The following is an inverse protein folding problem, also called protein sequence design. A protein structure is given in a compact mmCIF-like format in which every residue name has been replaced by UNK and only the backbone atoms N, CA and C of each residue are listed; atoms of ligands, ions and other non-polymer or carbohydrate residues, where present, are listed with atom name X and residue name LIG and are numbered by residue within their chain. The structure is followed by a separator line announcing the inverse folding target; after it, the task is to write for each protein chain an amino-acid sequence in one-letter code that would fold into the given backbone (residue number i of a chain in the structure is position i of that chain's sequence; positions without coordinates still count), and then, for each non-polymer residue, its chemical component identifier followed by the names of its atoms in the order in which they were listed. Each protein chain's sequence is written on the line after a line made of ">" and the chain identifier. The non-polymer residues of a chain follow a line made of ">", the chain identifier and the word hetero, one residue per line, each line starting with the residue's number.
data_IF_453118951871
#
_entry.id   IF_453118951871
#
_cell.length_a   1.000
_cell.length_b   1.000
_cell.length_c   1.000
_cell.angle_alpha   90.00
_cell.angle_beta   90.00
_cell.angle_gamma   90.00
#
_symmetry.space_group_name_H-M   'P 1'
#
loop_
_entity.id
_entity.type
_entity.pdbx_description
1 polymer ?
#
# COMPACT_ATOMS: atom_id res chain seq x y z
N UNK A 1 11.19 22.13 15.04
CA UNK A 1 10.41 21.07 14.11
C UNK A 1 10.81 21.48 13.10
N UNK A 2 10.76 20.40 12.27
CA UNK A 2 11.18 20.65 10.48
C UNK A 2 10.19 20.51 10.24
N UNK A 3 9.26 20.86 9.37
CA UNK A 3 7.98 21.13 8.52
C UNK A 3 8.33 21.18 7.15
N UNK A 4 7.84 19.88 6.58
CA UNK A 4 7.62 19.93 5.04
C UNK A 4 5.87 20.46 5.06
N UNK A 5 5.55 20.96 3.32
CA UNK A 5 4.44 21.98 3.04
C UNK A 5 4.36 20.70 1.86
N UNK A 6 2.75 20.10 1.40
CA UNK A 6 2.87 19.53 0.58
C UNK A 6 1.32 20.25 -0.20
N UNK A 7 1.53 20.64 -1.47
CA UNK A 7 0.66 21.51 -2.54
C UNK A 7 0.16 20.22 -3.63
N UNK A 8 -0.99 20.65 -4.05
CA UNK A 8 -0.98 20.33 -5.33
C UNK A 8 -1.76 22.37 -6.52
N UNK A 9 -0.88 21.65 -7.22
CA UNK A 9 -1.11 23.42 -8.48
C UNK A 9 -2.29 22.77 -9.56
N UNK A 10 -2.55 23.90 -9.50
CA UNK A 10 -3.74 23.52 -10.93
C UNK A 10 -3.20 24.36 -12.25
N UNK A 11 -2.99 24.18 -13.31
CA UNK A 11 -2.59 24.40 -14.34
C UNK A 11 -3.69 25.21 -15.16
N UNK A 12 -4.59 25.06 -14.90
CA UNK A 12 -5.98 25.28 -15.58
C UNK A 12 -6.14 26.61 -15.14
N UNK A 13 -6.08 26.97 -13.80
CA UNK A 13 -6.21 28.59 -13.10
C UNK A 13 -5.15 29.27 -13.02
N UNK A 14 -4.70 29.79 -13.53
CA UNK A 14 -3.60 31.02 -13.50
C UNK A 14 -3.67 31.69 -12.04
N UNK A 15 -2.93 30.57 -10.93
CA UNK A 15 -2.34 31.49 -9.92
C UNK A 15 -2.49 32.30 -9.04
N UNK A 16 -3.76 32.45 -8.79
CA UNK A 16 -4.07 33.18 -7.42
C UNK A 16 -4.55 32.32 -5.94
N UNK A 17 -5.43 31.54 -6.38
CA UNK A 17 -5.51 30.44 -4.89
C UNK A 17 -4.73 29.78 -4.44
N UNK A 18 -3.93 28.88 -5.20
CA UNK A 18 -2.53 28.25 -4.49
C UNK A 18 -1.88 28.98 -4.51
N UNK A 19 -1.37 29.92 -4.77
CA UNK A 19 0.00 30.75 -4.25
C UNK A 19 -0.61 31.09 -2.64
N UNK A 20 -1.84 31.59 -2.12
CA UNK A 20 -2.66 32.35 -1.13
C UNK A 20 -2.64 30.61 -0.64
N UNK A 21 -3.08 30.05 -0.62
CA UNK A 21 -2.57 28.77 0.05
C UNK A 21 -1.42 28.22 0.58
N UNK A 22 -0.51 28.26 -0.52
CA UNK A 22 1.37 27.95 0.06
C UNK A 22 1.91 28.77 0.96
N UNK A 23 1.39 30.37 0.38
CA UNK A 23 1.82 31.39 1.33
C UNK A 23 1.56 31.18 3.04
N UNK A 24 -0.06 30.64 2.83
CA UNK A 24 -0.82 30.61 4.99
C UNK A 24 0.10 29.28 5.33
N UNK A 25 0.33 28.14 3.83
CA UNK A 25 1.04 27.03 4.67
C UNK A 25 2.34 27.48 5.60
N UNK A 26 3.36 28.35 4.51
CA UNK A 26 4.53 29.09 4.95
C UNK A 26 4.39 29.59 6.23
N UNK A 27 3.76 30.55 6.36
CA UNK A 27 3.07 31.45 7.57
C UNK A 27 3.36 30.20 8.61
N UNK A 28 2.23 29.22 8.46
CA UNK A 28 1.91 28.55 9.45
C UNK A 28 3.42 27.68 9.70
N UNK A 29 3.95 27.12 8.52
CA UNK A 29 5.31 26.37 9.17
C UNK A 29 6.74 26.94 9.47
N UNK A 30 6.83 28.31 9.50
CA UNK A 30 7.47 29.39 9.79
C UNK A 30 6.95 29.78 11.68
N UNK A 31 5.79 29.91 11.96
CA UNK A 31 5.35 29.96 13.70
C UNK A 31 5.56 28.42 14.10
N UNK A 32 5.74 27.38 13.46
CA UNK A 32 5.66 25.94 14.29
C UNK A 32 6.61 25.56 14.25
N UNK A 33 8.06 26.17 13.41
CA UNK A 33 8.88 25.53 12.88
C UNK A 33 10.11 26.10 12.08
N UNK A 34 10.81 25.42 11.41
CA UNK A 34 11.91 25.73 10.23
C UNK A 34 10.91 25.07 8.92
N UNK A 35 10.78 25.31 8.06
CA UNK A 35 11.06 25.17 6.57
C UNK A 35 11.42 24.20 6.22
N UNK A 36 11.45 22.45 5.89
CA UNK A 36 12.08 21.74 5.40
C UNK A 36 12.25 22.31 4.02
N UNK A 37 11.44 22.22 3.43
CA UNK A 37 10.84 21.87 1.93
C UNK A 37 9.28 22.47 1.86
N UNK A 38 8.75 22.30 0.33
CA UNK A 38 7.84 22.37 0.00
C UNK A 38 7.57 21.52 -1.34
N UNK A 39 7.01 20.66 -1.28
CA UNK A 39 6.64 19.80 -2.61
C UNK A 39 5.19 19.92 -3.21
N UNK A 40 5.30 20.23 -4.41
CA UNK A 40 4.74 20.82 -5.05
C UNK A 40 4.12 19.95 -6.54
N UNK A 41 3.10 18.92 -6.66
CA UNK A 41 2.57 18.41 -7.49
C UNK A 41 1.86 19.24 -8.40
N UNK A 42 1.99 18.69 -10.03
CA UNK A 42 0.71 19.45 -10.91
C UNK A 42 -0.03 18.91 -10.87
N UNK A 43 -1.31 19.23 -10.73
CA UNK A 43 -2.69 19.01 -11.41
C UNK A 43 -3.22 19.01 -12.89
N UNK A 44 -2.13 18.98 -13.58
CA UNK A 44 -2.53 18.32 -15.20
C UNK A 44 -3.42 16.89 -15.35
N UNK A 45 -4.15 16.97 -15.86
CA UNK A 45 -5.47 16.30 -16.48
C UNK A 45 -4.44 14.80 -17.61
N UNK A 46 -4.72 14.07 -16.31
CA UNK A 46 -3.69 13.19 -17.00
C UNK A 46 -2.36 12.08 -17.01
N UNK A 47 -2.20 11.40 -15.09
CA UNK A 47 -1.01 10.97 -15.24
C UNK A 47 -0.46 12.03 -14.76
N UNK A 48 0.01 13.09 -13.74
CA UNK A 48 1.10 13.34 -13.26
C UNK A 48 1.73 12.38 -12.66
N UNK A 49 3.35 12.23 -12.56
CA UNK A 49 3.54 11.13 -12.17
C UNK A 49 3.82 11.19 -10.67
N UNK A 50 3.43 12.18 -10.01
CA UNK A 50 3.36 12.68 -8.45
C UNK A 50 4.98 12.46 -7.78
N UNK A 51 5.61 12.95 -8.62
CA UNK A 51 6.78 12.81 -8.47
C UNK A 51 7.81 13.47 -6.74
N UNK A 52 7.01 14.58 -6.85
CA UNK A 52 6.75 15.47 -5.19
C UNK A 52 6.15 14.72 -4.28
N UNK A 53 5.00 13.93 -4.50
CA UNK A 53 4.43 13.23 -3.11
C UNK A 53 5.38 11.85 -2.86
N UNK A 54 5.84 11.32 -3.99
CA UNK A 54 6.54 10.18 -3.79
C UNK A 54 8.01 10.64 -3.10
N UNK A 55 8.25 11.77 -3.52
CA UNK A 55 9.90 12.30 -2.83
C UNK A 55 9.44 12.60 -1.23
N UNK A 56 8.38 13.31 -1.15
CA UNK A 56 7.84 13.53 0.32
C UNK A 56 7.66 12.02 1.11
N UNK A 57 7.13 11.27 0.90
CA UNK A 57 6.78 9.61 1.65
C UNK A 57 8.43 9.25 1.72
N UNK A 58 9.51 9.05 0.62
CA UNK A 58 10.55 9.04 0.96
C UNK A 58 11.39 9.56 2.16
N UNK A 59 11.11 10.63 1.53
CA UNK A 59 12.25 12.27 2.92
C UNK A 59 11.41 11.68 4.05
N UNK A 60 10.21 11.19 4.19
CA UNK A 60 9.62 11.11 5.70
C UNK A 60 10.33 9.74 6.02
N UNK A 61 9.98 8.45 5.15
CA UNK A 61 11.21 7.52 5.77
C UNK A 61 12.54 7.86 6.39
N UNK A 62 13.16 8.62 5.30
CA UNK A 62 14.40 9.35 5.93
C UNK A 62 14.76 10.13 6.80
N UNK A 63 13.25 10.59 7.04
CA UNK A 63 13.43 11.10 9.03
C UNK A 63 13.61 12.54 8.57
N UNK A 64 13.62 13.26 7.68
CA UNK A 64 14.46 14.52 7.21
C UNK A 64 13.82 16.00 7.53
N UNK A 65 12.30 15.87 7.86
CA UNK A 65 11.34 16.21 8.63
C UNK A 65 10.64 15.63 9.54
N UNK A 66 9.66 16.71 10.24
CA UNK A 66 9.13 15.71 11.43
C UNK A 66 7.81 16.30 11.47
N UNK A 67 7.00 16.79 10.34
CA UNK A 67 5.48 17.37 10.05
C UNK A 67 5.05 17.66 8.58
N UNK A 68 4.66 17.16 7.96
CA UNK A 68 3.78 17.34 6.73
C UNK A 68 2.74 18.31 7.47
N UNK A 69 2.65 19.51 6.27
CA UNK A 69 1.49 20.28 6.42
C UNK A 69 1.10 20.21 5.01
N UNK A 70 -0.55 20.21 5.01
CA UNK A 70 -1.40 20.78 3.40
C UNK A 70 -2.37 20.89 3.74
N UNK A 71 -2.84 21.41 2.47
CA UNK A 71 -4.19 22.75 2.95
C UNK A 71 -5.67 21.64 3.58
N UNK A 72 -6.05 20.74 2.66
CA UNK A 72 -7.25 19.75 2.96
C UNK A 72 -6.74 18.57 2.34
N UNK A 73 -7.17 17.14 2.76
CA UNK A 73 -7.29 15.83 2.26
C UNK A 73 -7.46 15.70 1.12
N UNK A 74 -7.93 15.57 -0.03
CA UNK A 74 -8.53 15.83 -1.37
C UNK A 74 -7.28 16.30 -1.68
N UNK A 75 -6.28 17.42 -1.68
CA UNK A 75 -5.72 18.03 -2.28
C UNK A 75 -4.02 17.16 -1.35
N UNK A 76 -4.30 16.70 -0.17
CA UNK A 76 -2.79 15.79 -0.04
C UNK A 76 -3.39 14.66 -0.95
N UNK A 77 -4.02 13.76 -1.39
CA UNK A 77 -4.15 12.95 -2.18
C UNK A 77 -5.41 12.78 -3.31
N UNK A 78 -5.32 12.95 -4.55
CA UNK A 78 -6.29 12.36 -5.74
C UNK A 78 -7.16 10.99 -5.89
N UNK A 79 -6.27 9.99 -4.93
CA UNK A 79 -6.84 8.62 -4.86
C UNK A 79 -8.12 8.66 -3.98
N UNK A 80 -8.99 9.29 -3.43
CA UNK A 80 -9.98 9.60 -2.33
C UNK A 80 -9.37 9.65 -1.13
N UNK A 81 -10.32 9.71 -0.15
CA UNK A 81 -9.96 10.16 1.66
C UNK A 81 -9.29 8.51 1.92
N UNK A 82 -9.79 7.20 1.23
CA UNK A 82 -9.29 6.28 2.27
C UNK A 82 -7.86 5.94 1.43
N UNK A 83 -7.50 6.07 0.58
CA UNK A 83 -6.43 6.20 0.01
C UNK A 83 -4.99 7.50 0.96
N UNK A 84 -5.82 8.06 0.47
CA UNK A 84 -4.90 9.34 1.33
C UNK A 84 -4.73 8.88 3.03
N UNK A 85 -5.98 8.33 3.46
CA UNK A 85 -5.66 7.95 4.92
C UNK A 85 -3.91 6.78 5.42
N UNK A 86 -4.06 6.21 4.19
CA UNK A 86 -3.41 5.13 4.52
C UNK A 86 -1.42 5.51 4.11
N UNK A 87 -1.57 6.97 3.74
CA UNK A 87 0.03 7.47 3.91
C UNK A 87 -0.39 8.21 5.07
N UNK A 88 -1.38 9.11 5.33
CA UNK A 88 -1.34 9.55 6.97
C UNK A 88 -0.52 8.38 7.94
N UNK A 89 -1.29 7.11 7.73
CA UNK A 89 -0.57 6.01 8.57
C UNK A 89 0.55 5.71 8.33
N UNK A 90 1.54 5.45 6.97
CA UNK A 90 2.76 5.60 6.79
C UNK A 90 3.47 6.74 7.64
N UNK A 91 3.13 8.22 7.38
CA UNK A 91 4.17 9.12 8.10
C UNK A 91 4.34 9.16 9.67
N UNK A 92 2.81 8.97 10.16
CA UNK A 92 2.79 8.06 11.70
C UNK A 92 3.61 7.25 11.61
N UNK A 93 3.75 6.00 11.19
CA UNK A 93 4.66 4.95 11.55
C UNK A 93 6.33 4.95 11.25
N UNK A 94 6.33 6.47 10.74
CA UNK A 94 8.01 6.88 10.29
C UNK A 94 8.08 7.39 11.38
N UNK A 95 7.59 8.17 12.34
CA UNK A 95 7.31 9.25 13.86
C UNK A 95 7.26 10.64 13.00
N UNK A 96 6.80 10.56 11.27
CA UNK A 96 6.25 11.81 10.80
C UNK A 96 4.96 12.35 11.25
N UNK A 97 5.42 13.20 11.71
CA UNK A 97 3.08 13.96 12.27
C UNK A 97 2.86 14.39 10.61
N UNK A 98 1.52 14.69 10.64
CA UNK A 98 0.49 15.40 9.86
C UNK A 98 -0.29 16.65 10.10
N UNK A 99 -0.44 17.50 9.36
CA UNK A 99 -1.97 18.32 9.56
C UNK A 99 -2.09 19.03 8.25
N UNK A 100 -3.80 18.58 8.56
CA UNK A 100 -4.45 19.79 7.76
C UNK A 100 -4.61 21.14 7.81
N UNK A 101 -4.40 21.93 7.48
CA UNK A 101 -4.76 23.60 7.71
C UNK A 101 -6.44 23.79 7.74
N UNK A 102 -7.06 23.36 7.10
CA UNK A 102 -8.41 24.01 6.56
C UNK A 102 -9.12 22.54 7.76
N UNK A 103 -8.58 21.33 7.99
CA UNK A 103 -9.83 20.47 8.69
C UNK A 103 -8.97 20.29 10.15
N UNK A 104 -9.16 21.14 11.25
CA UNK A 104 -8.19 20.81 12.60
C UNK A 104 -8.60 19.29 13.17
N UNK A 105 -9.29 18.75 12.90
CA UNK A 105 -9.68 17.40 13.24
C UNK A 105 -8.66 16.65 12.90
N UNK A 106 -8.19 16.79 11.43
CA UNK A 106 -6.62 16.17 10.47
C UNK A 106 -5.59 16.71 11.15
N UNK A 107 -4.97 16.25 12.96
CA UNK A 107 -3.85 16.77 13.18
C UNK A 107 -3.45 15.93 13.76
N UNK A 108 -2.54 15.20 13.82
CA UNK A 108 -1.69 14.39 14.82
C UNK A 108 -0.81 14.57 16.02
N UNK A 109 -0.61 16.21 15.83
CA UNK A 109 -0.19 16.88 17.03
C UNK A 109 -0.72 17.04 18.41
N UNK A 110 -2.26 16.60 17.58
CA UNK A 110 -3.75 17.42 18.16
C UNK A 110 -3.78 16.28 19.56
N UNK A 111 -4.89 16.54 19.88
CA UNK A 111 -5.66 15.75 21.23
C UNK A 111 -6.25 14.74 20.71
N UNK A 112 -6.96 14.94 19.56
CA UNK A 112 -7.54 13.55 18.43
C UNK A 112 -6.39 12.62 17.61
N UNK A 113 -5.21 13.22 18.15
CA UNK A 113 -3.82 12.71 17.01
C UNK A 113 -4.23 10.75 17.27
N UNK A 114 -4.39 10.06 17.98
CA UNK A 114 -5.06 8.81 18.44
C UNK A 114 -6.16 8.09 17.90
N UNK A 115 -7.31 8.97 18.22
CA UNK A 115 -8.37 8.98 17.88
C UNK A 115 -8.25 8.64 16.03
N UNK A 116 -7.64 9.80 15.78
CA UNK A 116 -7.99 9.79 14.34
C UNK A 116 -7.03 8.18 13.59
N UNK A 117 -6.01 8.04 13.96
CA UNK A 117 -5.16 6.95 14.02
C UNK A 117 -5.95 5.70 13.83
N UNK A 118 -6.68 5.64 15.23
CA UNK A 118 -7.76 4.24 15.19
C UNK A 118 -8.52 4.39 14.37
N UNK A 119 -9.26 5.25 13.79
CA UNK A 119 -10.33 5.14 13.23
C UNK A 119 -9.39 4.56 11.77
N UNK A 120 -8.53 5.51 11.51
CA UNK A 120 -7.76 4.86 10.23
C UNK A 120 -7.59 3.29 10.03
N UNK A 121 -7.26 2.66 11.31
CA UNK A 121 -6.84 1.66 10.91
C UNK A 121 -7.92 0.53 11.00
N UNK A 122 -9.07 0.85 11.97
CA UNK A 122 -10.56 0.62 11.30
C UNK A 122 -10.79 0.08 10.10
N UNK A 123 -10.80 1.26 9.36
CA UNK A 123 -11.22 1.72 8.12
C UNK A 123 -10.61 0.43 7.23
N UNK A 124 -8.64 0.83 7.35
CA UNK A 124 -7.97 -0.11 6.94
C UNK A 124 -8.14 -1.64 7.06
N UNK A 125 -8.71 -2.18 8.06
CA UNK A 125 -9.16 -3.47 8.41
C UNK A 125 -10.34 -3.88 8.02
N UNK A 126 -11.34 -3.06 7.60
CA UNK A 126 -12.69 -3.47 6.95
C UNK A 126 -12.68 -3.65 5.52
N UNK A 127 -11.53 -2.76 4.95
CA UNK A 127 -11.35 -2.96 3.45
C UNK A 127 -10.49 -4.32 3.45
N UNK A 128 -10.14 -4.80 4.24
CA UNK A 128 -8.89 -6.27 3.86
C UNK A 128 -10.30 -7.68 4.40
N UNK A 129 -11.26 -7.07 4.90
CA UNK A 129 -12.09 -8.13 5.10
C UNK A 129 -13.45 -8.19 3.69
N UNK A 130 -13.28 -7.07 3.63
CA UNK A 130 -14.01 -6.49 1.57
C UNK A 130 -13.44 -7.47 0.88
N UNK A 131 -12.04 -6.84 0.36
CA UNK A 131 -10.80 -8.08 -0.36
C UNK A 131 -11.16 -9.28 -0.37
N UNK A 132 -11.08 -9.82 1.28
CA UNK A 132 -10.93 -11.48 1.49
C UNK A 132 -12.52 -11.90 1.31
N UNK A 133 -13.86 -11.34 0.84
CA UNK A 133 -15.40 -11.90 1.09
C UNK A 133 -15.07 -11.40 -0.60
N UNK A 134 -14.73 -10.70 -1.49
CA UNK A 134 -14.86 -10.64 -2.65
C UNK A 134 -13.95 -11.71 -3.75
N UNK A 135 -12.46 -11.94 -2.45
CA UNK A 135 -11.81 -12.76 -3.25
C UNK A 135 -12.65 -14.54 -2.81
N UNK A 136 -13.18 -14.41 -2.03
CA UNK A 136 -13.75 -15.95 -1.84
C UNK A 136 -15.03 -16.17 -2.68
N UNK A 137 -15.88 -14.94 -2.73
CA UNK A 137 -17.10 -14.89 -3.62
C UNK A 137 -16.44 -15.09 -5.37
N UNK A 138 -15.55 -14.94 -5.78
CA UNK A 138 -14.83 -14.87 -6.51
C UNK A 138 -14.27 -16.36 -7.13
N UNK A 139 -13.60 -17.06 -6.01
CA UNK A 139 -12.94 -18.69 -5.78
C UNK A 139 -14.33 -19.31 -6.12
N UNK A 140 -15.70 -18.97 -5.51
CA UNK A 140 -16.75 -20.00 -5.23
C UNK A 140 -17.28 -20.06 -6.93
N UNK A 141 -17.69 -18.88 -7.22
CA UNK A 141 -17.45 -18.58 -8.27
C UNK A 141 -17.14 -19.63 -10.06
N UNK A 142 -16.07 -19.61 -9.18
CA UNK A 142 -14.84 -20.57 -9.96
C UNK A 142 -15.09 -21.84 -9.78
N UNK A 143 -15.15 -21.99 -8.50
CA UNK A 143 -15.55 -23.51 -7.84
C UNK A 143 -16.99 -24.22 -8.77
N UNK A 144 -17.70 -23.35 -8.75
CA UNK A 144 -19.45 -23.73 -9.36
C UNK A 144 -19.24 -23.67 -11.05
N UNK A 145 -18.28 -23.53 -11.63
CA UNK A 145 -18.23 -23.52 -12.81
C UNK A 145 -17.18 -24.79 -13.43
N UNK A 146 -17.01 -25.14 -12.26
CA UNK A 146 -16.14 -26.63 -12.07
C UNK A 146 -14.80 -26.14 -12.50
N UNK A 147 -13.51 -25.21 -12.26
CA UNK A 147 -12.72 -24.73 -12.27
C UNK A 147 -11.65 -25.28 -11.01
N UNK A 148 -10.99 -26.47 -10.90
CA UNK A 148 -9.58 -26.32 -10.28
C UNK A 148 -9.08 -25.26 -9.56
N UNK A 149 -9.60 -25.35 -8.20
CA UNK A 149 -8.58 -24.30 -7.67
C UNK A 149 -7.01 -24.89 -6.93
N UNK A 150 -6.28 -24.36 -6.71
CA UNK A 150 -5.62 -24.95 -6.32
C UNK A 150 -3.95 -24.78 -6.68
N UNK A 151 -2.63 -25.33 -6.38
CA UNK A 151 -1.50 -26.22 -6.93
C UNK A 151 -2.00 -27.07 -8.34
N UNK A 152 -1.66 -26.79 -9.39
CA UNK A 152 -1.87 -27.57 -10.43
C UNK A 152 -1.10 -29.23 -9.92
N UNK A 153 -1.78 -30.11 -9.93
CA UNK A 153 -1.37 -31.91 -9.89
C UNK A 153 -0.47 -32.76 -10.88
N UNK A 154 0.51 -33.19 -10.92
CA UNK A 154 0.75 -33.99 -11.81
C UNK A 154 -0.16 -34.61 -12.74
N UNK A 155 0.21 -34.95 -13.69
CA UNK A 155 -0.61 -35.75 -14.74
C UNK A 155 -0.76 -37.23 -14.23
N UNK A 156 -1.49 -37.66 -14.63
CA UNK A 156 -1.38 -39.48 -14.12
C UNK A 156 -0.58 -40.47 -14.53
N UNK A 157 -0.25 -39.67 -15.65
CA UNK A 157 1.28 -40.85 -16.16
C UNK A 157 2.26 -40.66 -15.66
N UNK A 158 2.56 -39.33 -15.12
CA UNK A 158 4.14 -38.94 -13.98
C UNK A 158 4.07 -40.33 -12.63
N UNK A 159 2.11 -40.13 -11.86
CA UNK A 159 2.66 -40.54 -10.89
C UNK A 159 2.46 -41.86 -11.29
N UNK A 160 1.93 -42.85 -12.36
CA UNK A 160 2.12 -43.72 -12.53
C UNK A 160 3.41 -44.31 -12.65
N UNK A 161 4.10 -43.79 -13.50
CA UNK A 161 5.31 -44.04 -13.57
C UNK A 161 6.00 -44.06 -12.27
N UNK A 162 5.78 -42.81 -11.66
CA UNK A 162 6.35 -42.70 -10.05
C UNK A 162 6.08 -44.58 -8.94
N UNK A 163 4.96 -44.58 -9.35
CA UNK A 163 4.57 -45.91 -8.33
C UNK A 163 5.28 -47.03 -8.95
N UNK A 164 5.36 -47.42 -10.64
CA UNK A 164 6.29 -48.30 -10.74
C UNK A 164 7.59 -48.26 -10.61
N UNK A 165 8.18 -47.42 -10.65
CA UNK A 165 9.99 -46.93 -10.24
C UNK A 165 9.74 -47.25 -8.81
N UNK A 166 8.69 -47.06 -8.17
CA UNK A 166 9.11 -47.33 -6.44
C UNK A 166 9.04 -48.88 -6.49
N UNK A 167 7.67 -49.69 -7.06
CA UNK A 167 7.70 -50.73 -6.78
C UNK A 167 8.91 -52.00 -7.67
N UNK A 168 9.66 -51.26 -8.49
CA UNK A 168 11.00 -51.63 -9.00
C UNK A 168 12.05 -51.34 -7.98
N UNK A 169 11.84 -50.72 -6.64
CA UNK A 169 12.46 -50.65 -5.99
C UNK A 169 13.82 -49.55 -5.34
N UNK A 170 13.40 -48.76 -6.24
CA UNK A 170 14.03 -47.56 -6.62
C UNK A 170 13.64 -46.83 -5.13
N UNK A 171 14.78 -46.20 -4.86
CA UNK A 171 14.72 -45.10 -3.43
C UNK A 171 13.92 -43.34 -4.30
N UNK A 172 13.83 -42.89 -3.16
CA UNK A 172 13.05 -41.81 -3.30
C UNK A 172 13.81 -40.69 -4.19
N UNK A 173 14.87 -40.74 -3.47
CA UNK A 173 16.21 -39.94 -4.21
C UNK A 173 16.32 -40.32 -5.87
N UNK A 174 16.12 -41.30 -6.40
CA UNK A 174 16.55 -41.76 -7.70
C UNK A 174 15.06 -41.55 -8.27
N UNK A 175 13.88 -41.57 -8.09
CA UNK A 175 13.00 -41.22 -8.11
C UNK A 175 12.89 -39.74 -8.84
N UNK A 176 12.89 -38.67 -7.77
CA UNK A 176 12.97 -37.50 -7.57
C UNK A 176 14.26 -37.24 -8.40
N UNK A 177 15.46 -37.90 -9.35
CA UNK A 177 16.06 -37.47 -10.19
C UNK A 177 15.46 -38.20 -11.36
N UNK A 178 15.02 -38.92 -11.35
CA UNK A 178 14.28 -39.56 -12.77
C UNK A 178 12.96 -38.65 -13.39
N UNK A 179 12.17 -37.89 -12.61
CA UNK A 179 11.12 -37.99 -13.04
C UNK A 179 11.31 -36.26 -12.79
N UNK A 180 12.20 -35.41 -12.46
CA UNK A 180 13.05 -34.02 -12.03
C UNK A 180 11.87 -33.18 -11.16
N UNK A 181 11.58 -34.32 -10.00
CA UNK A 181 10.57 -33.54 -8.99
C UNK A 181 11.17 -33.63 -7.56
N UNK A 182 10.92 -32.40 -6.90
CA UNK A 182 11.09 -32.54 -5.27
C UNK A 182 11.36 -33.68 -4.51
N UNK A 183 11.88 -33.63 -3.78
CA UNK A 183 11.74 -35.01 -2.78
C UNK A 183 10.08 -35.04 -1.98
N UNK A 184 10.17 -34.02 -1.90
CA UNK A 184 8.89 -33.50 -1.04
C UNK A 184 7.88 -33.85 -1.65
N UNK A 185 7.81 -33.15 -3.06
CA UNK A 185 6.72 -33.96 -4.66
C UNK A 185 6.22 -35.30 -4.34
N UNK A 186 7.62 -35.89 -4.76
CA UNK A 186 7.56 -37.58 -4.74
C UNK A 186 7.08 -37.83 -3.57
N UNK A 187 7.40 -37.98 -2.33
CA UNK A 187 7.14 -38.52 -0.58
C UNK A 187 5.55 -37.87 -0.69
N UNK A 188 5.12 -36.81 -1.40
CA UNK A 188 3.71 -36.50 -0.94
C UNK A 188 2.92 -37.32 -1.91
N UNK A 189 3.31 -38.16 -3.13
CA UNK A 189 2.63 -38.80 -4.09
C UNK A 189 2.74 -40.17 -3.48
N UNK A 190 3.96 -40.80 -2.80
CA UNK A 190 3.67 -42.10 -2.68
C UNK A 190 2.85 -41.93 -0.89
N UNK A 191 2.45 -41.53 -0.51
CA UNK A 191 2.02 -41.53 1.10
C UNK A 191 0.70 -41.25 0.73
N UNK A 192 0.22 -40.71 -0.04
CA UNK A 192 -2.06 -40.74 -0.31
C UNK A 192 -1.97 -41.70 -1.12
#
# INVERSE_FOLDING_TARGET
>A
MRVAIYARVSTKTKGQDTENQLHQLRAFAEQHGTLYKVFTDEESGGSADRAEFKALLLEAYQKKFDLVVFWRLDRFSREGALATLKYLKELASHGVAYKSFTEPYLDSLGPFGDVIVSMLATIAAQDLIKIRENTKAALDKKRAAGVKLGAPTKGQEVIDQLHRLKADGASNQAISRALKMSPSTVAKYLVG
#
